data_IF_906504276614
#
_entry.id   IF_906504276614
#
_cell.length_a   1.000
_cell.length_b   1.000
_cell.length_c   1.000
_cell.angle_alpha   90.00
_cell.angle_beta   90.00
_cell.angle_gamma   90.00
#
_symmetry.space_group_name_H-M   'P 1'
#
loop_
_entity.id
_entity.type
_entity.pdbx_description
1 polymer ?
#
# COMPACT_ATOMS: atom_id res chain seq x y z
N UNK A 1 39.88 23.53 -3.51
CA UNK A 1 39.12 22.58 -4.40
C UNK A 1 38.55 21.66 -4.10
N UNK A 2 39.48 21.22 -3.27
CA UNK A 2 38.83 19.25 -2.93
C UNK A 2 37.26 19.49 -1.89
N UNK A 3 37.30 20.04 -1.41
CA UNK A 3 35.56 20.41 -0.75
C UNK A 3 34.82 20.67 -1.37
N UNK A 4 34.86 21.40 -2.67
CA UNK A 4 33.83 21.29 -3.76
C UNK A 4 33.22 20.13 -4.25
N UNK A 5 33.84 19.42 -3.72
CA UNK A 5 33.28 18.11 -5.04
C UNK A 5 32.40 17.07 -3.56
N UNK A 6 32.70 17.31 -2.56
CA UNK A 6 31.96 16.76 -0.89
C UNK A 6 30.31 16.53 -1.11
N UNK A 7 29.95 15.27 -1.42
CA UNK A 7 29.00 15.29 -1.60
C UNK A 7 28.07 14.09 -0.48
N UNK A 8 27.24 14.01 -0.31
CA UNK A 8 26.44 13.20 1.01
C UNK A 8 25.03 12.50 0.34
N UNK A 9 24.87 11.42 0.34
CA UNK A 9 23.66 10.21 0.39
C UNK A 9 22.83 10.84 1.76
N UNK A 10 21.54 11.33 0.89
CA UNK A 10 20.34 12.00 1.22
C UNK A 10 19.80 11.40 2.28
N UNK A 11 19.52 11.78 3.96
CA UNK A 11 18.94 11.52 4.69
C UNK A 11 17.18 11.71 4.33
N UNK A 12 16.88 12.36 3.34
CA UNK A 12 15.25 12.38 3.03
C UNK A 12 15.19 12.31 1.63
N UNK A 13 13.39 12.32 1.36
CA UNK A 13 14.04 12.64 -0.01
C UNK A 13 12.86 14.05 -0.59
N UNK A 14 12.86 14.91 0.38
CA UNK A 14 11.83 16.33 0.69
C UNK A 14 13.02 16.95 -0.49
N UNK A 15 14.53 17.02 0.17
CA UNK A 15 15.43 18.01 -0.23
C UNK A 15 15.32 18.53 -2.05
N UNK A 16 15.20 16.92 -2.77
CA UNK A 16 15.22 17.00 -4.06
C UNK A 16 13.67 17.73 -4.62
N UNK A 17 12.47 17.72 -3.96
CA UNK A 17 11.16 18.02 -3.92
C UNK A 17 11.36 19.89 -3.93
N UNK A 18 11.94 20.65 -3.25
CA UNK A 18 12.52 21.81 -2.98
C UNK A 18 13.42 22.41 -3.81
N UNK A 19 14.15 21.77 -4.48
CA UNK A 19 15.38 21.89 -5.33
C UNK A 19 14.95 22.37 -6.25
N UNK A 20 13.90 21.67 -7.23
CA UNK A 20 12.87 21.37 -8.26
C UNK A 20 11.59 21.91 -8.14
N UNK A 21 11.33 22.63 -7.14
CA UNK A 21 10.00 23.47 -7.29
C UNK A 21 9.54 24.29 -8.43
N UNK A 22 10.46 25.24 -8.28
CA UNK A 22 10.32 25.87 -9.67
C UNK A 22 9.92 25.41 -10.80
N UNK A 23 11.28 24.44 -11.42
CA UNK A 23 10.96 24.21 -12.46
C UNK A 23 9.55 22.96 -12.66
N UNK A 24 8.88 22.47 -11.58
CA UNK A 24 7.83 21.76 -11.76
C UNK A 24 6.74 22.45 -11.99
N UNK A 25 6.73 23.97 -10.86
CA UNK A 25 5.75 25.13 -11.12
C UNK A 25 5.32 25.39 -12.27
N UNK A 26 6.91 25.60 -12.98
CA UNK A 26 6.54 26.28 -14.07
C UNK A 26 5.71 25.51 -15.33
N UNK A 27 6.65 24.45 -14.99
CA UNK A 27 6.63 23.36 -16.52
C UNK A 27 5.36 22.28 -16.50
N UNK A 28 4.89 22.58 -15.19
CA UNK A 28 3.23 21.92 -15.31
C UNK A 28 1.99 22.98 -14.99
N UNK A 29 2.73 24.13 -14.63
CA UNK A 29 1.54 25.58 -14.62
C UNK A 29 0.81 25.28 -13.55
N UNK A 30 1.23 24.80 -12.77
CA UNK A 30 0.80 24.50 -11.21
C UNK A 30 -0.06 26.04 -10.46
N UNK A 31 -1.00 25.61 -9.84
CA UNK A 31 -1.29 26.76 -9.20
C UNK A 31 -1.57 25.70 -7.56
N UNK A 32 -1.24 26.86 -6.79
CA UNK A 32 -1.80 26.68 -5.30
C UNK A 32 -3.02 26.49 -4.88
N UNK A 33 -3.24 25.51 -3.57
CA UNK A 33 -2.29 24.57 -3.59
C UNK A 33 -2.10 23.60 -4.46
N UNK A 34 -1.01 23.09 -4.56
CA UNK A 34 -0.15 21.98 -5.08
C UNK A 34 0.53 20.92 -4.15
N UNK A 35 0.97 19.53 -4.71
CA UNK A 35 1.70 18.89 -4.26
C UNK A 35 2.52 18.36 -5.05
N UNK A 36 3.63 17.75 -4.94
CA UNK A 36 5.47 17.09 -5.24
C UNK A 36 5.35 16.08 -4.41
N UNK A 37 5.26 14.43 -4.71
CA UNK A 37 5.35 13.33 -4.09
C UNK A 37 6.80 12.60 -4.89
N UNK A 38 7.53 11.88 -3.64
CA UNK A 38 8.78 11.29 -4.12
C UNK A 38 8.74 10.08 -3.37
N UNK A 39 8.94 9.08 -3.73
CA UNK A 39 9.05 7.48 -3.41
C UNK A 39 10.79 7.05 -3.41
N UNK A 40 11.51 7.00 -2.73
CA UNK A 40 12.94 6.44 -2.71
C UNK A 40 13.45 6.27 -1.66
N UNK A 41 14.80 6.07 -1.97
CA UNK A 41 15.79 5.63 -0.43
C UNK A 41 16.19 6.76 0.06
N UNK A 42 16.60 6.65 1.13
CA UNK A 42 17.07 7.71 2.02
C UNK A 42 18.18 6.68 2.95
N UNK A 43 19.11 7.47 3.85
CA UNK A 43 20.17 7.18 4.18
C UNK A 43 20.33 7.93 5.53
N UNK A 44 20.91 7.31 6.70
CA UNK A 44 20.88 8.00 7.82
C UNK A 44 22.35 7.05 8.43
N UNK A 45 23.57 7.57 9.02
CA UNK A 45 24.46 7.21 9.44
C UNK A 45 24.05 6.11 11.19
N UNK A 46 23.33 5.60 10.98
CA UNK A 46 22.97 5.29 12.35
C UNK A 46 23.71 4.14 13.06
N UNK A 47 23.93 4.82 14.24
CA UNK A 47 25.32 4.33 15.39
C UNK A 47 25.05 3.48 15.89
N UNK A 48 23.91 2.92 15.84
CA UNK A 48 23.37 1.53 16.80
C UNK A 48 22.22 1.21 15.93
N UNK A 49 22.09 0.41 14.94
CA UNK A 49 21.50 -0.49 14.37
C UNK A 49 20.70 -1.57 14.83
N UNK A 50 19.26 -1.60 14.85
CA UNK A 50 19.17 -2.15 15.46
C UNK A 50 17.51 -2.82 15.80
N UNK A 51 16.55 -3.45 16.08
CA UNK A 51 15.26 -3.61 15.94
C UNK A 51 14.42 -3.79 14.57
N UNK A 52 15.32 -4.61 14.24
CA UNK A 52 15.17 -5.26 12.77
C UNK A 52 15.31 -3.94 11.68
N UNK A 53 13.78 -3.43 10.94
CA UNK A 53 13.29 -2.59 10.09
C UNK A 53 13.68 -1.13 10.84
N UNK A 54 13.15 -1.06 12.15
CA UNK A 54 13.28 -0.06 13.19
C UNK A 54 14.32 1.21 12.62
N UNK A 55 15.54 0.33 13.10
CA UNK A 55 17.17 1.41 12.78
C UNK A 55 18.15 0.65 11.89
N UNK A 56 17.53 1.17 10.88
CA UNK A 56 18.70 0.95 9.56
C UNK A 56 19.25 1.88 8.84
N UNK A 57 20.52 1.61 8.09
CA UNK A 57 21.19 2.69 7.75
C UNK A 57 20.59 3.04 6.21
N UNK A 58 19.44 2.03 5.88
CA UNK A 58 19.17 2.48 4.25
C UNK A 58 17.69 2.00 4.47
N UNK A 59 17.20 2.65 3.60
CA UNK A 59 15.62 2.61 4.13
C UNK A 59 14.72 3.53 3.18
N UNK A 60 13.25 2.89 2.63
CA UNK A 60 12.61 3.77 1.70
C UNK A 60 11.53 4.76 2.06
N UNK A 61 11.76 5.89 1.75
CA UNK A 61 10.72 7.17 2.34
C UNK A 61 8.94 6.90 1.42
N UNK A 62 7.61 7.24 1.68
CA UNK A 62 7.39 8.03 0.48
C UNK A 62 6.80 9.33 1.01
N UNK A 63 7.75 10.31 1.04
CA UNK A 63 7.15 11.75 1.00
C UNK A 63 6.33 12.70 -0.07
N UNK A 64 5.61 13.52 0.09
CA UNK A 64 4.71 14.96 -0.01
C UNK A 64 4.73 15.82 0.10
N UNK A 65 5.61 16.90 -0.36
CA UNK A 65 5.61 18.16 0.06
C UNK A 65 4.24 18.97 -0.58
N UNK A 66 3.39 19.31 0.21
CA UNK A 66 2.03 19.67 -0.32
C UNK A 66 2.39 21.31 -0.10
N UNK A 67 2.64 22.37 -0.76
CA UNK A 67 2.49 23.30 -1.00
C UNK A 67 1.29 24.40 -0.88
N UNK A 68 1.10 25.33 0.03
CA UNK A 68 0.01 25.99 0.68
C UNK A 68 0.34 27.98 0.49
N UNK A 69 -0.42 28.59 -0.27
CA UNK A 69 -0.37 30.13 -0.41
C UNK A 69 -0.46 30.64 0.95
N UNK A 70 0.37 30.53 2.23
CA UNK A 70 0.06 31.28 3.06
C UNK A 70 -1.11 32.68 3.91
N UNK A 71 -1.58 33.11 2.48
CA UNK A 71 -2.49 34.04 3.16
C UNK A 71 -3.77 33.62 2.18
N UNK A 72 -4.14 32.14 2.34
CA UNK A 72 -5.27 32.01 1.88
C UNK A 72 -5.82 31.39 3.30
N UNK A 73 -7.26 31.13 2.93
CA UNK A 73 -8.45 30.93 4.20
C UNK A 73 -8.88 29.94 3.94
N UNK A 74 -10.03 28.92 4.31
CA UNK A 74 -10.90 28.18 4.17
C UNK A 74 -11.84 28.01 4.83
N UNK A 75 -12.87 27.82 5.40
CA UNK A 75 -13.78 28.13 6.50
C UNK A 75 -13.65 28.86 7.89
N UNK A 76 -12.92 30.07 7.40
CA UNK A 76 -12.69 31.14 8.11
C UNK A 76 -11.38 31.25 8.86
N UNK A 77 -10.02 29.84 8.40
CA UNK A 77 -8.99 29.43 9.16
C UNK A 77 -7.81 29.80 8.23
N UNK A 78 -6.71 29.71 8.76
CA UNK A 78 -5.04 29.58 7.99
C UNK A 78 -5.55 28.21 6.94
N UNK A 79 -5.19 28.48 5.64
CA UNK A 79 -5.51 27.53 5.01
C UNK A 79 -4.68 26.27 4.97
N UNK A 80 -3.07 26.35 5.64
CA UNK A 80 -2.33 25.76 6.04
C UNK A 80 -2.58 24.39 7.03
N UNK A 81 -3.62 25.18 8.04
CA UNK A 81 -3.81 24.63 9.14
C UNK A 81 -4.32 23.39 8.89
N UNK A 82 -5.89 23.79 7.78
CA UNK A 82 -7.29 22.91 7.19
C UNK A 82 -6.22 22.13 6.49
N UNK A 83 -5.57 21.98 5.57
CA UNK A 83 -4.58 21.28 4.88
C UNK A 83 -3.76 20.41 5.72
N UNK A 84 -3.25 20.78 6.95
CA UNK A 84 -2.68 20.12 8.10
C UNK A 84 -3.73 19.27 8.43
N UNK A 85 -4.37 19.52 8.79
CA UNK A 85 -5.74 18.29 9.15
C UNK A 85 -6.29 17.29 8.42
N UNK A 86 -6.62 17.98 7.54
CA UNK A 86 -7.15 16.89 6.19
C UNK A 86 -6.13 15.80 5.56
N UNK A 87 -4.55 15.92 5.83
CA UNK A 87 -3.87 15.16 5.67
C UNK A 87 -3.53 14.40 6.24
N UNK A 88 -3.48 14.80 7.49
CA UNK A 88 -3.91 13.75 9.41
C UNK A 88 -4.92 12.80 8.86
N UNK A 89 -6.04 13.68 8.28
CA UNK A 89 -7.18 12.88 8.13
C UNK A 89 -6.90 11.91 7.33
N UNK A 90 -6.58 12.02 6.05
CA UNK A 90 -6.17 11.25 4.94
C UNK A 90 -5.26 10.11 4.78
N UNK A 91 -4.30 10.60 5.34
CA UNK A 91 -2.95 9.21 5.84
C UNK A 91 -4.03 8.66 6.70
N UNK A 92 -4.50 8.45 8.00
CA UNK A 92 -5.15 7.61 9.13
C UNK A 92 -6.24 6.89 8.34
N UNK A 93 -7.20 7.58 8.00
CA UNK A 93 -7.88 7.24 7.34
C UNK A 93 -7.11 6.08 6.06
N UNK A 94 -5.78 6.05 5.41
CA UNK A 94 -5.52 5.28 4.35
C UNK A 94 -5.10 3.96 4.45
N UNK A 95 -3.93 4.24 5.88
CA UNK A 95 -3.65 2.95 6.79
C UNK A 95 -5.26 1.86 7.17
N UNK A 96 -6.16 2.37 7.53
CA UNK A 96 -7.69 1.86 7.80
C UNK A 96 -7.90 1.11 6.56
N UNK A 97 -8.04 1.94 5.76
CA UNK A 97 -8.63 1.18 4.65
C UNK A 97 -7.88 0.08 4.11
N UNK A 98 -6.62 0.23 3.99
CA UNK A 98 -5.94 -1.08 4.06
C UNK A 98 -6.18 -2.20 4.80
N UNK A 99 -6.72 -2.02 5.75
CA UNK A 99 -6.92 -3.32 6.92
C UNK A 99 -6.08 -3.27 7.82
N UNK A 100 -5.50 -1.70 8.36
CA UNK A 100 -4.78 -1.84 9.23
C UNK A 100 -5.90 -1.63 10.60
N UNK A 101 -5.89 -2.53 11.80
CA UNK A 101 -7.38 -1.84 12.39
C UNK A 101 -7.10 -1.05 13.87
N UNK A 102 -8.17 0.09 13.74
CA UNK A 102 -8.05 0.89 14.17
C UNK A 102 -7.57 1.13 15.73
N UNK A 103 -7.53 0.52 16.47
CA UNK A 103 -6.64 -0.21 18.33
C UNK A 103 -5.74 -0.12 18.04
N UNK A 104 -5.02 -0.50 17.34
CA UNK A 104 -3.48 -0.63 16.66
C UNK A 104 -2.85 0.75 16.29
N UNK A 105 -3.75 1.63 15.55
CA UNK A 105 -3.14 2.88 15.56
C UNK A 105 -3.58 3.88 16.24
N UNK A 106 -3.23 4.98 16.52
CA UNK A 106 -3.32 6.36 17.36
C UNK A 106 -2.40 7.70 15.96
N UNK A 107 -3.39 8.97 16.83
CA UNK A 107 -2.47 9.79 16.31
C UNK A 107 -1.70 10.40 17.51
N UNK A 108 -0.55 11.02 17.65
CA UNK A 108 0.92 11.59 18.87
C UNK A 108 1.22 13.00 17.97
N UNK A 109 0.62 13.87 18.97
CA UNK A 109 1.17 15.08 18.42
C UNK A 109 2.58 15.07 18.84
N UNK A 110 3.24 16.17 18.76
CA UNK A 110 4.27 16.48 19.11
C UNK A 110 4.61 17.36 20.23
N UNK A 111 5.29 17.38 21.30
CA UNK A 111 5.47 18.42 22.14
C UNK A 111 5.85 19.56 21.59
N UNK A 112 6.21 20.62 22.01
CA UNK A 112 6.55 21.79 21.48
C UNK A 112 8.35 21.62 22.05
N UNK A 113 8.62 20.96 22.26
CA UNK A 113 10.34 20.62 22.80
C UNK A 113 10.97 19.54 21.76
N UNK A 114 9.46 18.59 21.38
CA UNK A 114 9.79 17.74 20.16
C UNK A 114 10.11 18.13 19.06
N UNK A 115 9.20 19.23 18.75
CA UNK A 115 9.03 20.01 17.16
C UNK A 115 10.49 20.07 16.83
N UNK A 116 10.76 20.30 15.55
CA UNK A 116 11.81 20.45 14.85
C UNK A 116 12.27 22.00 14.41
N UNK A 117 12.91 22.60 14.74
CA UNK A 117 13.07 23.58 15.01
C UNK A 117 12.21 25.30 13.65
N UNK A 118 11.85 24.41 12.49
CA UNK A 118 10.82 24.88 11.03
C UNK A 118 9.64 24.36 11.45
N UNK A 119 9.03 23.38 12.53
CA UNK A 119 7.65 22.81 12.18
C UNK A 119 6.87 23.60 13.32
N UNK A 120 5.53 24.08 12.26
CA UNK A 120 4.73 24.71 13.15
C UNK A 120 3.75 23.68 14.11
N UNK A 121 3.33 22.75 13.37
CA UNK A 121 2.63 21.77 14.59
C UNK A 121 3.24 20.20 13.31
N UNK A 122 3.40 19.55 14.34
CA UNK A 122 3.49 17.70 13.60
C UNK A 122 3.08 16.77 14.31
N UNK A 123 2.35 15.69 13.82
CA UNK A 123 1.71 14.65 14.27
C UNK A 123 1.94 13.53 13.49
N UNK A 124 2.27 12.74 14.24
CA UNK A 124 2.70 11.18 14.16
C UNK A 124 1.37 10.18 14.12
N UNK A 125 1.43 9.92 13.11
CA UNK A 125 0.67 8.14 12.81
C UNK A 125 1.53 7.05 13.57
N UNK A 126 1.27 6.57 14.19
CA UNK A 126 1.98 5.45 15.20
C UNK A 126 1.20 3.75 15.16
N UNK A 127 1.55 2.84 14.91
CA UNK A 127 0.92 1.63 15.02
C UNK A 127 1.66 1.03 16.07
N UNK A 128 1.04 -0.08 16.72
CA UNK A 128 1.10 -0.99 17.86
C UNK A 128 1.89 -1.92 17.19
N UNK A 129 3.37 -1.66 17.31
CA UNK A 129 4.06 -3.40 17.05
C UNK A 129 4.00 -3.79 18.57
N UNK A 130 4.26 -5.46 17.72
CA UNK A 130 4.68 -6.04 19.21
C UNK A 130 5.72 -5.73 20.78
N UNK A 131 6.52 -4.53 19.66
CA UNK A 131 7.66 -4.10 20.16
C UNK A 131 7.19 -3.00 21.33
N UNK A 132 5.81 -2.24 21.30
CA UNK A 132 4.96 -1.10 21.55
C UNK A 132 5.38 -0.05 20.53
N UNK A 133 4.45 1.16 20.26
CA UNK A 133 4.05 2.07 19.95
C UNK A 133 5.12 2.70 18.98
N UNK A 134 5.20 2.59 18.12
CA UNK A 134 6.08 3.54 16.99
C UNK A 134 5.66 4.32 15.73
N UNK A 135 6.53 5.21 15.24
CA UNK A 135 5.87 6.01 14.34
C UNK A 135 6.12 5.27 13.07
N UNK A 136 4.72 5.48 12.07
CA UNK A 136 5.06 5.19 10.69
C UNK A 136 4.94 6.36 10.06
N UNK A 137 4.50 7.22 10.20
CA UNK A 137 4.76 8.60 9.39
C UNK A 137 3.81 9.87 10.38
N UNK A 138 5.42 10.61 10.04
CA UNK A 138 4.97 12.72 10.50
C UNK A 138 4.18 13.02 9.43
N UNK A 139 3.40 14.30 10.10
CA UNK A 139 2.60 14.53 9.55
C UNK A 139 2.74 16.20 9.44
N UNK A 140 3.66 16.80 9.24
CA UNK A 140 4.30 18.21 9.55
C UNK A 140 3.80 19.79 8.68
N UNK A 141 3.78 20.58 9.21
CA UNK A 141 3.51 22.13 8.73
C UNK A 141 5.10 22.56 8.93
N UNK A 142 5.65 22.64 7.67
CA UNK A 142 6.75 22.68 7.90
C UNK A 142 7.13 24.63 8.06
N UNK A 143 5.53 25.40 7.41
CA UNK A 143 6.13 26.57 6.62
C UNK A 143 6.72 26.90 5.57
N UNK A 144 7.69 27.91 5.84
CA UNK A 144 8.26 28.27 4.55
C UNK A 144 9.85 28.01 4.54
N UNK A 145 9.79 27.68 5.69
CA UNK A 145 11.10 27.39 6.24
C UNK A 145 12.42 27.01 4.55
N UNK A 146 12.24 25.93 4.21
CA UNK A 146 12.49 25.08 3.50
C UNK A 146 13.26 25.81 2.24
N UNK A 147 12.12 26.27 1.30
CA UNK A 147 11.98 27.48 0.59
C UNK A 147 12.91 28.80 0.82
N UNK A 148 12.95 29.15 1.92
CA UNK A 148 13.65 30.59 2.43
C UNK A 148 15.13 29.73 2.36
N UNK A 149 15.33 29.13 2.70
CA UNK A 149 16.68 28.41 3.16
C UNK A 149 17.20 28.19 1.68
N UNK A 150 16.60 27.25 1.15
CA UNK A 150 17.18 27.13 -0.59
C UNK A 150 17.31 28.59 -1.44
N UNK A 151 16.43 29.59 -1.13
CA UNK A 151 16.58 30.96 -1.64
C UNK A 151 17.68 31.46 -1.36
N UNK A 152 17.94 31.40 -0.07
CA UNK A 152 19.05 32.60 0.74
C UNK A 152 20.45 32.13 0.39
N UNK A 153 20.52 30.17 0.15
CA UNK A 153 21.86 29.67 -0.17
C UNK A 153 22.32 29.76 -1.58
N UNK A 154 21.04 29.23 -2.60
CA UNK A 154 21.43 29.35 -4.01
C UNK A 154 21.13 30.64 -4.72
N UNK A 155 20.94 31.97 -4.28
CA UNK A 155 20.47 33.26 -4.76
C UNK A 155 18.89 32.88 -5.58
N UNK A 156 18.56 31.87 -5.71
CA UNK A 156 17.22 32.04 -6.74
C UNK A 156 15.92 32.26 -5.97
N UNK A 157 14.65 32.47 -6.41
CA UNK A 157 13.82 32.95 -6.06
C UNK A 157 12.74 31.46 -6.35
N UNK A 158 12.29 31.59 -5.00
CA UNK A 158 11.68 30.35 -4.47
C UNK A 158 10.06 30.88 -4.26
N UNK A 159 9.50 31.55 -5.06
CA UNK A 159 8.16 31.95 -4.95
C UNK A 159 7.26 31.74 -5.81
N UNK A 160 6.20 32.20 -5.10
CA UNK A 160 4.71 31.83 -6.51
C UNK A 160 3.80 33.12 -6.07
N UNK A 161 3.80 33.16 -7.67
CA UNK A 161 3.13 34.64 -7.80
C UNK A 161 1.25 34.43 -7.55
N UNK A 162 0.89 34.64 -7.04
CA UNK A 162 -0.52 34.93 -6.55
C UNK A 162 -0.83 36.00 -7.91
N UNK A 163 -2.14 34.99 -8.71
CA UNK A 163 -2.62 36.47 -9.61
C UNK A 163 -4.19 37.99 -9.48
N UNK A 164 -4.21 36.61 -8.26
CA UNK A 164 -5.57 37.71 -7.62
C UNK A 164 -5.24 38.79 -7.02
N UNK A 165 -3.93 38.64 -5.77
CA UNK A 165 -3.45 39.51 -4.87
C UNK A 165 -2.10 40.39 -5.92
N UNK A 166 -1.30 39.95 -6.65
CA UNK A 166 -0.27 40.59 -7.57
C UNK A 166 0.81 40.81 -6.68
N UNK A 167 0.88 39.71 -5.95
CA UNK A 167 2.61 39.50 -4.77
C UNK A 167 2.74 38.35 -5.18
N UNK A 168 4.16 38.42 -5.04
CA UNK A 168 5.16 36.90 -4.43
C UNK A 168 4.91 36.58 -3.44
N UNK A 169 4.78 34.96 -3.09
CA UNK A 169 4.50 34.75 -1.78
C UNK A 169 5.41 33.59 -1.96
N UNK A 170 6.22 33.05 -0.32
CA UNK A 170 6.82 31.78 -0.56
C UNK A 170 5.52 31.05 -0.04
N UNK A 171 5.37 29.96 -0.59
CA UNK A 171 4.20 28.58 -0.26
C UNK A 171 4.54 28.27 1.18
N UNK A 172 3.97 27.90 2.25
CA UNK A 172 4.05 26.82 3.39
C UNK A 172 3.90 25.68 2.94
N UNK A 173 4.61 24.98 3.32
CA UNK A 173 4.84 23.27 3.14
C UNK A 173 3.77 22.46 4.34
N UNK A 174 2.77 21.59 3.38
CA UNK A 174 2.20 20.36 4.61
C UNK A 174 3.10 19.22 4.12
N UNK A 175 3.75 18.14 4.97
CA UNK A 175 4.54 17.26 4.81
C UNK A 175 4.07 16.01 5.19
N UNK A 176 3.20 15.06 4.70
CA UNK A 176 3.04 13.66 4.95
C UNK A 176 4.56 13.06 4.71
N UNK A 177 5.10 12.65 5.61
CA UNK A 177 6.69 11.62 5.42
C UNK A 177 6.16 10.42 5.94
N UNK A 178 5.80 9.25 5.05
CA UNK A 178 5.71 7.83 5.17
C UNK A 178 7.76 7.23 5.27
N UNK A 179 7.17 6.24 6.20
CA UNK A 179 8.68 4.92 6.07
C UNK A 179 7.91 3.82 5.55
N UNK A 180 8.12 3.15 4.23
CA UNK A 180 7.33 2.76 3.08
C UNK A 180 7.58 1.06 3.88
N UNK A 181 9.07 0.75 4.66
CA UNK A 181 9.58 -0.49 5.16
C UNK A 181 8.84 -0.51 6.16
N UNK A 182 8.56 0.41 7.08
CA UNK A 182 7.77 0.40 8.58
C UNK A 182 5.91 -0.10 8.38
N UNK A 183 5.74 0.75 7.35
CA UNK A 183 4.09 0.35 6.76
C UNK A 183 3.81 -0.99 6.28
N UNK A 184 4.88 -1.42 5.29
CA UNK A 184 4.74 -2.65 4.72
C UNK A 184 4.94 -3.82 6.40
N UNK A 185 5.75 -3.73 7.06
CA UNK A 185 5.97 -4.84 8.33
C UNK A 185 4.72 -4.15 9.24
N UNK A 186 3.73 -3.03 9.40
CA UNK A 186 2.57 -3.18 10.18
C UNK A 186 1.56 -3.31 9.54
N UNK A 187 1.11 -3.35 8.52
CA UNK A 187 0.23 -4.47 7.45
C UNK A 187 0.33 -6.06 7.37
N UNK A 188 1.87 -6.62 7.78
CA UNK A 188 2.32 -7.85 7.47
C UNK A 188 1.72 -8.35 9.02
N UNK A 189 2.23 -7.82 10.00
CA UNK A 189 1.59 -8.08 11.52
C UNK A 189 0.54 -7.94 11.97
N UNK A 190 -0.21 -6.44 11.28
CA UNK A 190 -1.84 -6.55 11.81
C UNK A 190 -2.54 -7.52 10.96
N UNK A 191 -2.38 -7.74 9.46
CA UNK A 191 -3.23 -8.70 8.92
C UNK A 191 -2.42 -10.24 9.18
N UNK A 192 -1.39 -10.72 10.12
CA UNK A 192 -0.94 -11.94 10.16
C UNK A 192 -2.15 -12.73 11.50
N UNK A 193 -2.91 -13.87 11.35
CA UNK A 193 -3.81 -14.53 12.08
C UNK A 193 -3.14 -15.43 12.60
N UNK A 194 -4.12 -16.66 13.45
CA UNK A 194 -3.48 -17.74 13.68
C UNK A 194 -5.10 -18.11 13.89
N UNK A 195 -5.27 -19.14 13.22
CA UNK A 195 -6.92 -19.17 13.85
C UNK A 195 -6.94 -21.27 13.81
N UNK A 196 -7.85 -21.72 14.51
CA UNK A 196 -7.77 -23.43 14.73
C UNK A 196 -9.47 -23.39 13.53
N UNK A 197 -9.01 -23.98 12.65
CA UNK A 197 -9.54 -24.81 11.81
C UNK A 197 -9.37 -26.39 11.77
N UNK A 198 -11.13 -27.08 12.02
CA UNK A 198 -11.03 -28.85 12.40
C UNK A 198 -9.65 -29.00 12.57
N UNK A 199 -9.32 -28.88 14.31
CA UNK A 199 -8.57 -29.29 15.25
C UNK A 199 -7.10 -29.16 14.60
N UNK A 200 -6.71 -28.09 13.73
CA UNK A 200 -5.54 -27.74 13.26
C UNK A 200 -5.51 -26.38 13.08
N UNK A 201 -4.05 -25.99 13.54
CA UNK A 201 -3.87 -24.78 13.89
C UNK A 201 -3.65 -24.24 12.39
N UNK A 202 -4.37 -22.88 11.73
CA UNK A 202 -3.76 -22.17 10.43
C UNK A 202 -3.00 -20.88 10.81
N UNK A 203 -1.76 -20.77 9.83
CA UNK A 203 -1.38 -19.49 10.15
C UNK A 203 -2.36 -18.86 8.48
N UNK A 204 -2.12 -17.24 8.62
CA UNK A 204 -3.01 -16.60 7.84
C UNK A 204 -2.47 -14.97 7.78
N UNK A 205 -2.00 -14.77 6.22
CA UNK A 205 -2.10 -13.25 6.26
C UNK A 205 -3.34 -12.69 5.54
N UNK A 206 -4.43 -12.08 6.37
CA UNK A 206 -5.37 -10.99 6.50
C UNK A 206 -5.29 -9.99 5.57
N UNK A 207 -4.72 -9.78 4.52
CA UNK A 207 -3.96 -8.71 3.83
C UNK A 207 -5.16 -8.24 2.77
N UNK A 208 -5.24 -7.07 2.77
CA UNK A 208 -6.39 -6.20 1.97
C UNK A 208 -6.06 -6.81 0.42
N UNK A 209 -6.70 -6.82 -0.18
CA UNK A 209 -6.85 -7.31 -1.57
C UNK A 209 -5.72 -7.02 -2.40
N UNK A 210 -5.42 -5.22 -2.09
CA UNK A 210 -5.06 -4.80 -3.21
C UNK A 210 -3.20 -4.74 -2.53
N UNK A 211 -2.95 -5.19 -1.35
CA UNK A 211 -1.44 -5.35 -0.74
C UNK A 211 -1.39 -6.58 -0.74
N UNK A 212 -2.34 -7.52 -0.95
CA UNK A 212 -1.79 -8.94 -1.31
C UNK A 212 -0.79 -9.13 -2.74
N UNK A 213 0.63 -10.01 -2.22
CA UNK A 213 1.68 -9.84 -3.75
C UNK A 213 1.28 -10.80 -4.51
N UNK A 214 -0.07 -11.80 -4.37
CA UNK A 214 -0.44 -12.53 -5.62
C UNK A 214 -1.77 -12.56 -5.27
N UNK A 215 -2.41 -12.29 -6.10
CA UNK A 215 -3.90 -11.89 -6.64
C UNK A 215 -5.07 -13.32 -6.39
N UNK A 216 -4.53 -14.31 -7.19
CA UNK A 216 -5.10 -15.41 -7.61
C UNK A 216 -4.15 -16.50 -7.77
N UNK A 217 -4.36 -17.80 -7.16
CA UNK A 217 -3.53 -18.97 -7.58
C UNK A 217 -4.37 -19.79 -8.05
N UNK A 218 -3.89 -20.40 -9.31
CA UNK A 218 -4.35 -21.62 -9.74
C UNK A 218 -4.29 -22.92 -9.98
N UNK A 219 -4.70 -23.82 -9.35
CA UNK A 219 -3.81 -24.95 -8.54
C UNK A 219 -4.57 -26.34 -9.09
N UNK A 220 -4.11 -27.26 -9.55
CA UNK A 220 -4.96 -28.39 -10.26
C UNK A 220 -5.08 -29.22 -8.76
N UNK A 221 -5.97 -29.70 -9.16
CA UNK A 221 -6.51 -31.29 -7.73
C UNK A 221 -5.78 -32.18 -7.94
N UNK A 222 -5.12 -33.09 -9.35
CA UNK A 222 -4.59 -33.80 -9.45
C UNK A 222 -3.61 -33.60 -10.75
N UNK A 223 -1.90 -33.69 -10.05
CA UNK A 223 -1.00 -33.15 -11.05
C UNK A 223 -0.43 -34.02 -11.93
N UNK A 224 -0.90 -35.61 -11.75
CA UNK A 224 -0.46 -36.61 -12.50
C UNK A 224 -1.52 -36.73 -13.78
N UNK A 225 -2.65 -35.83 -13.79
CA UNK A 225 -3.73 -35.58 -14.84
C UNK A 225 -3.26 -34.52 -15.68
N UNK A 226 -2.83 -34.77 -16.72
CA UNK A 226 -2.15 -34.11 -18.07
C UNK A 226 -3.33 -33.28 -18.40
N UNK A 227 -4.83 -33.85 -18.59
CA UNK A 227 -6.32 -33.00 -18.78
C UNK A 227 -5.92 -31.47 -17.59
N UNK A 228 -6.10 -32.06 -16.69
CA UNK A 228 -6.66 -31.46 -15.39
C UNK A 228 -5.25 -29.96 -15.51
N UNK A 229 -4.16 -30.49 -15.50
CA UNK A 229 -2.92 -29.77 -15.76
C UNK A 229 -2.92 -28.52 -16.70
N UNK A 230 -3.52 -29.28 -17.70
CA UNK A 230 -3.29 -28.37 -19.23
C UNK A 230 -4.56 -27.17 -18.91
N UNK A 231 -5.42 -27.64 -18.46
CA UNK A 231 -6.72 -26.43 -17.81
C UNK A 231 -5.84 -25.52 -17.14
N UNK A 232 -5.58 -25.65 -16.08
CA UNK A 232 -4.91 -24.94 -15.02
C UNK A 232 -4.05 -24.21 -15.80
N UNK A 233 -3.44 -24.46 -16.23
CA UNK A 233 -2.16 -23.57 -17.12
C UNK A 233 -2.76 -22.78 -17.71
N UNK A 234 -3.44 -23.32 -18.56
CA UNK A 234 -4.57 -22.06 -19.41
C UNK A 234 -5.09 -21.39 -18.97
N UNK A 235 -5.94 -21.47 -17.79
CA UNK A 235 -7.27 -20.53 -17.32
C UNK A 235 -5.69 -19.51 -16.39
N UNK A 236 -4.83 -20.19 -15.61
CA UNK A 236 -3.52 -19.01 -15.71
C UNK A 236 -2.92 -18.81 -16.11
N UNK A 237 -2.72 -18.87 -17.72
CA UNK A 237 -2.07 -17.98 -18.73
C UNK A 237 -3.44 -16.70 -18.91
N UNK A 238 -4.50 -16.94 -18.81
CA UNK A 238 -5.45 -16.02 -19.34
C UNK A 238 -5.43 -15.16 -18.50
N UNK A 239 -5.75 -15.33 -16.82
CA UNK A 239 -5.66 -14.25 -15.96
C UNK A 239 -3.92 -13.76 -15.76
N UNK A 240 -3.16 -14.34 -15.84
CA UNK A 240 -1.91 -13.70 -15.86
C UNK A 240 -1.82 -12.20 -17.00
N UNK A 241 -2.52 -12.17 -17.84
CA UNK A 241 -2.92 -10.89 -18.74
C UNK A 241 -3.38 -9.54 -17.76
N UNK A 242 -4.04 -9.68 -16.64
CA UNK A 242 -4.77 -9.47 -15.62
C UNK A 242 -4.44 -8.42 -14.40
N UNK A 243 -4.08 -9.72 -13.93
CA UNK A 243 -3.27 -9.82 -12.45
C UNK A 243 -2.35 -10.82 -11.97
N UNK A 244 -1.62 -10.63 -11.11
CA UNK A 244 -0.25 -11.66 -10.50
C UNK A 244 -1.10 -12.62 -10.17
N UNK A 245 -0.63 -13.72 -10.89
CA UNK A 245 -1.19 -15.00 -10.53
C UNK A 245 -0.07 -16.14 -10.61
N UNK A 246 -0.70 -17.36 -9.64
CA UNK A 246 0.31 -18.13 -9.49
C UNK A 246 -0.04 -19.95 -9.61
N UNK A 247 0.89 -20.97 -9.74
CA UNK A 247 0.55 -21.79 -10.57
C UNK A 247 1.20 -22.96 -9.24
N UNK A 248 0.67 -23.71 -8.64
CA UNK A 248 1.84 -24.76 -8.13
C UNK A 248 0.79 -26.28 -7.87
N UNK A 249 1.82 -27.16 -8.25
CA UNK A 249 0.79 -28.56 -8.05
C UNK A 249 2.03 -29.76 -7.27
N UNK A 250 2.95 -29.29 -6.56
CA UNK A 250 4.01 -29.70 -5.84
C UNK A 250 2.78 -30.39 -4.33
N UNK A 251 2.32 -29.94 -4.72
CA UNK A 251 1.32 -30.94 -2.91
C UNK A 251 -0.08 -30.72 -3.06
N UNK A 252 -0.44 -31.61 -2.05
CA UNK A 252 -2.16 -32.12 -1.82
C UNK A 252 -2.64 -30.85 -2.12
N UNK A 253 -3.46 -30.29 -2.49
CA UNK A 253 -4.68 -29.49 -2.57
C UNK A 253 -4.82 -28.42 -1.32
N UNK A 254 -5.25 -29.31 -0.31
CA UNK A 254 -5.12 -28.55 1.56
C UNK A 254 -3.62 -28.08 1.73
N UNK A 255 -2.67 -28.71 1.44
CA UNK A 255 -1.46 -28.06 1.43
C UNK A 255 -1.07 -26.77 0.86
N UNK A 256 -1.67 -26.50 -0.39
CA UNK A 256 -1.46 -25.48 -1.44
C UNK A 256 -2.27 -24.15 -0.75
N UNK A 257 -3.70 -24.73 -0.05
CA UNK A 257 -4.35 -23.50 0.06
C UNK A 257 -3.67 -23.30 1.60
N UNK A 258 -3.20 -23.83 2.34
CA UNK A 258 -2.30 -23.26 3.37
C UNK A 258 -0.97 -22.35 2.91
N UNK A 259 -0.31 -22.63 2.07
CA UNK A 259 1.01 -22.21 1.72
C UNK A 259 0.38 -20.79 1.03
N UNK A 260 -0.95 -20.36 0.24
CA UNK A 260 -1.40 -19.45 -0.11
C UNK A 260 -2.29 -18.65 1.08
N UNK A 261 -2.66 -19.50 2.09
CA UNK A 261 -2.67 -18.52 3.05
C UNK A 261 -1.99 -17.63 3.84
N UNK A 262 -1.20 -18.58 4.13
CA UNK A 262 0.12 -17.96 4.73
C UNK A 262 0.64 -16.88 4.25
N UNK A 263 0.73 -16.80 2.63
CA UNK A 263 1.15 -16.06 1.77
C UNK A 263 0.04 -14.48 1.86
N UNK A 264 -0.96 -14.64 2.10
CA UNK A 264 -2.27 -13.80 2.09
C UNK A 264 -2.62 -13.80 0.70
N UNK A 265 -2.83 -14.58 -0.08
CA UNK A 265 -3.22 -14.87 -1.61
C UNK A 265 -5.06 -14.63 -0.98
N UNK A 266 -5.84 -13.69 -1.38
CA UNK A 266 -6.94 -13.67 -1.69
C UNK A 266 -7.80 -14.73 -2.09
N UNK A 267 -7.28 -15.38 -3.30
CA UNK A 267 -8.46 -16.50 -3.62
C UNK A 267 -7.59 -17.37 -4.13
N UNK A 268 -7.85 -18.45 -4.27
CA UNK A 268 -7.35 -19.64 -5.40
C UNK A 268 -8.33 -20.77 -5.93
N UNK A 269 -8.07 -20.88 -7.25
CA UNK A 269 -8.65 -21.40 -8.53
C UNK A 269 -8.61 -22.97 -8.47
N UNK A 270 -9.70 -23.73 -8.11
CA UNK A 270 -8.94 -25.36 -8.06
C UNK A 270 -9.74 -25.81 -9.19
N UNK A 271 -8.74 -26.41 -10.34
CA UNK A 271 -9.35 -27.25 -11.27
C UNK A 271 -9.56 -28.21 -10.57
N UNK A 272 -10.47 -29.32 -11.37
CA UNK A 272 -10.64 -30.25 -10.59
C UNK A 272 -11.31 -31.79 -11.88
N UNK A 273 -11.58 -33.10 -11.63
CA UNK A 273 -11.83 -34.00 -12.10
C UNK A 273 -13.35 -32.97 -13.21
N UNK A 274 -14.50 -33.06 -12.18
CA UNK A 274 -15.41 -31.76 -12.47
C UNK A 274 -15.17 -31.12 -13.73
N UNK A 275 -14.18 -30.31 -13.58
CA UNK A 275 -14.05 -29.27 -14.55
C UNK A 275 -13.65 -30.05 -15.55
N UNK A 276 -13.03 -30.55 -16.25
CA UNK A 276 -12.58 -30.95 -17.31
C UNK A 276 -13.19 -32.46 -18.01
N UNK A 277 -13.86 -33.15 -16.90
CA UNK A 277 -14.36 -34.48 -17.31
C UNK A 277 -13.72 -35.53 -17.04
N UNK A 278 -14.19 -37.12 -17.29
CA UNK A 278 -13.57 -38.17 -17.09
C UNK A 278 -13.86 -39.21 -18.68
N UNK A 279 -13.13 -39.09 -19.45
CA UNK A 279 -13.33 -39.81 -21.18
C UNK A 279 -13.27 -41.26 -20.40
N UNK A 280 -13.02 -41.32 -19.54
CA UNK A 280 -12.73 -43.22 -19.72
C UNK A 280 -14.18 -43.77 -19.10
N UNK A 281 -14.55 -42.63 -18.17
CA UNK A 281 -16.31 -43.17 -17.78
C UNK A 281 -17.08 -42.52 -18.39
N UNK A 282 -16.57 -41.83 -19.77
CA UNK A 282 -17.79 -40.95 -20.62
C UNK A 282 -18.47 -39.98 -19.90
N UNK A 283 -17.95 -39.18 -18.60
CA UNK A 283 -18.57 -38.17 -17.97
C UNK A 283 -17.89 -37.49 -18.59
N UNK A 284 -18.63 -36.10 -18.91
CA UNK A 284 -18.17 -34.62 -19.52
C UNK A 284 -18.26 -33.74 -18.61
N UNK A 285 -17.10 -33.05 -18.91
CA UNK A 285 -17.09 -32.16 -17.65
C UNK A 285 -17.92 -30.94 -17.94
N UNK A 286 -18.32 -30.08 -16.75
CA UNK A 286 -18.75 -28.89 -16.83
C UNK A 286 -18.74 -28.08 -16.84
N UNK A 287 -17.04 -27.58 -16.91
CA UNK A 287 -16.44 -26.44 -17.08
C UNK A 287 -16.19 -25.25 -16.56
N UNK A 288 -16.65 -25.85 -15.26
CA UNK A 288 -16.13 -24.65 -13.70
C UNK A 288 -15.14 -25.16 -13.27
N UNK A 289 -14.64 -24.02 -12.58
CA UNK A 289 -13.38 -24.02 -11.44
C UNK A 289 -14.23 -24.04 -9.77
N UNK A 290 -13.27 -23.96 -9.03
CA UNK A 290 -13.81 -24.06 -7.80
C UNK A 290 -13.29 -22.81 -7.57
N UNK A 291 -13.81 -21.72 -7.08
CA UNK A 291 -12.95 -20.53 -6.53
C UNK A 291 -13.08 -20.99 -4.77
N UNK A 292 -11.66 -20.59 -4.09
CA UNK A 292 -11.83 -20.57 -3.42
C UNK A 292 -11.52 -19.10 -2.22
N UNK A 293 -12.24 -18.29 -1.14
CA UNK A 293 -12.11 -16.95 -0.47
C UNK A 293 -10.84 -17.67 0.71
N UNK A 294 -9.86 -16.97 0.79
CA UNK A 294 -8.82 -16.56 2.08
C UNK A 294 -9.84 -16.69 3.30
N UNK A 295 -10.46 -15.72 3.78
CA UNK A 295 -10.62 -15.25 4.93
C UNK A 295 -11.92 -15.69 5.64
N UNK A 296 -12.78 -16.65 4.65
CA UNK A 296 -13.97 -17.50 5.39
C UNK A 296 -13.84 -18.80 4.41
N UNK A 297 -12.61 -19.45 3.85
CA UNK A 297 -12.26 -20.52 3.62
C UNK A 297 -13.54 -21.15 2.53
N UNK A 298 -14.80 -20.16 2.32
CA UNK A 298 -16.29 -20.68 1.35
C UNK A 298 -15.38 -21.20 -0.34
N UNK A 299 -16.24 -21.52 -1.06
CA UNK A 299 -16.08 -22.23 -2.02
C UNK A 299 -17.47 -22.04 -3.13
N UNK A 300 -16.79 -21.83 -4.04
CA UNK A 300 -18.23 -21.48 -4.78
C UNK A 300 -17.32 -22.20 -6.63
N UNK A 301 -18.26 -23.01 -6.92
CA UNK A 301 -18.52 -23.30 -8.43
C UNK A 301 -19.07 -22.31 -9.68
N UNK A 302 -17.66 -21.75 -10.14
CA UNK A 302 -17.98 -20.45 -11.49
C UNK A 302 -17.32 -21.04 -12.52
N UNK A 303 -17.93 -21.03 -13.84
CA UNK A 303 -17.76 -20.92 -15.08
C UNK A 303 -16.85 -20.30 -15.38
N UNK A 304 -15.66 -21.07 -16.36
CA UNK A 304 -14.30 -20.85 -17.02
C UNK A 304 -14.39 -19.38 -17.45
N UNK A 305 -15.52 -19.27 -18.49
CA UNK A 305 -16.01 -17.81 -19.15
C UNK A 305 -16.05 -17.01 -18.52
N UNK A 306 -16.48 -16.71 -16.71
CA UNK A 306 -17.04 -15.89 -16.10
C UNK A 306 -15.54 -15.34 -15.21
N UNK A 307 -14.57 -16.03 -14.99
CA UNK A 307 -13.73 -15.88 -14.39
C UNK A 307 -12.79 -14.19 -14.19
N UNK A 308 -12.99 -14.17 -15.83
CA UNK A 308 -12.22 -12.40 -15.94
C UNK A 308 -13.27 -11.36 -14.93
N UNK A 309 -14.49 -11.90 -15.12
CA UNK A 309 -15.49 -10.67 -14.87
C UNK A 309 -15.67 -11.17 -13.69
N UNK A 310 -15.88 -11.99 -12.72
CA UNK A 310 -15.42 -12.12 -10.85
C UNK A 310 -14.39 -11.33 -10.17
N UNK A 311 -13.53 -12.06 -10.86
CA UNK A 311 -12.63 -11.56 -10.18
C UNK A 311 -12.22 -9.57 -10.60
N UNK A 312 -12.68 -9.17 -11.57
CA UNK A 312 -12.59 -7.76 -11.69
C UNK A 312 -13.69 -7.08 -11.23
N UNK A 313 -14.60 -7.71 -10.90
CA UNK A 313 -15.60 -7.03 -9.40
C UNK A 313 -15.53 -6.98 -8.18
N UNK A 314 -14.40 -8.25 -7.92
CA UNK A 314 -13.65 -8.44 -6.36
C UNK A 314 -12.63 -7.87 -6.10
N UNK A 315 -11.55 -7.43 -7.02
CA UNK A 315 -10.93 -6.86 -7.50
C UNK A 315 -10.81 -5.08 -7.49
N UNK A 316 -12.25 -4.93 -7.83
CA UNK A 316 -13.00 -3.35 -8.03
C UNK A 316 -13.82 -3.35 -6.60
N UNK A 317 -13.45 -3.80 -5.66
CA UNK A 317 -13.67 -3.50 -4.32
C UNK A 317 -15.13 -4.31 -3.75
N UNK A 318 -15.62 -5.24 -4.77
CA UNK A 318 -17.17 -6.13 -4.43
C UNK A 318 -16.83 -6.67 -3.15
N UNK A 319 -18.06 -7.41 -2.24
CA UNK A 319 -18.02 -8.19 -1.24
C UNK A 319 -17.77 -9.58 -1.90
N UNK A 320 -17.20 -10.32 -0.72
CA UNK A 320 -17.30 -11.56 -1.66
C UNK A 320 -18.60 -12.51 -1.63
N UNK A 321 -19.72 -12.01 -0.15
CA UNK A 321 -20.78 -12.50 -0.45
C UNK A 321 -21.46 -12.15 -1.05
N UNK A 322 -21.60 -10.72 -1.92
CA UNK A 322 -22.36 -10.88 -2.75
C UNK A 322 -22.23 -11.19 -4.15
N UNK A 323 -20.46 -11.43 -4.47
CA UNK A 323 -20.10 -11.98 -5.36
C UNK A 323 -20.55 -13.66 -5.44
N UNK A 324 -20.07 -14.35 -4.01
CA UNK A 324 -20.98 -15.79 -3.99
C UNK A 324 -22.37 -16.17 -3.85
N UNK A 325 -22.96 -15.47 -3.16
CA UNK A 325 -24.27 -15.55 -4.01
C UNK A 325 -25.24 -15.92 -5.14
N UNK A 326 -24.41 -15.52 -6.18
CA UNK A 326 -24.37 -15.90 -7.54
C UNK A 326 -24.44 -17.00 -8.33
N UNK A 327 -23.47 -17.94 -7.00
CA UNK A 327 -22.98 -18.95 -7.59
C UNK A 327 -23.14 -20.46 -6.92
N UNK A 328 -23.52 -21.26 -6.93
CA UNK A 328 -23.59 -22.65 -6.36
C UNK A 328 -22.28 -23.12 -5.81
N UNK A 329 -22.56 -23.48 -4.29
CA UNK A 329 -21.08 -23.62 -3.46
C UNK A 329 -20.57 -24.69 -4.01
N UNK A 330 -19.25 -25.18 -3.60
CA UNK A 330 -18.78 -26.23 -4.43
C UNK A 330 -19.16 -27.43 -3.39
N UNK A 331 -19.62 -28.34 -3.68
CA UNK A 331 -19.97 -29.90 -2.75
C UNK A 331 -18.66 -29.69 -2.01
N UNK A 332 -18.57 -30.49 -0.53
CA UNK A 332 -17.93 -30.56 0.47
C UNK A 332 -17.04 -32.09 0.05
#
# INVERSE_FOLDING_TARGET
EEDASVTYLRPETAQGIFVNFDNVLQSMRLKLPFGIAQVGKAFRNEITPGNFIFRTREFEQMEIEFFVNPSDTIDGRPADEVWHDRWIAERLAWYQRYGIRAENLRLREHEKSELAHYAKRTADIEYKFPIGWSELEGIANRTDFDLKQHAQWSGKSLTYFDEERKVHVVPYVIEPSAGADRSVLAFLVDAYTEEEVRGEKRALLRLHRDLAPVKIAVLPLLKKRGDIVAAAHEIRRVLAHHWVTVYDDTAAIGRLYRRQDEVGTPWCVTVDVQTVGDAEKGEPGDGRVTIRERDSMEQIRVPVPELRAVFGELLAGAAWSAVAARYPGAKS
#
